data_IF_450786469912
#
_entry.id   IF_450786469912
#
_cell.length_a   1.000
_cell.length_b   1.000
_cell.length_c   1.000
_cell.angle_alpha   90.00
_cell.angle_beta   90.00
_cell.angle_gamma   90.00
#
_symmetry.space_group_name_H-M   'P 1'
#
loop_
_entity.id
_entity.type
_entity.pdbx_description
1 polymer ?
#
# COMPACT_ATOMS: atom_id res chain seq x y z
N UNK A 1 -21.69 11.07 8.03
CA UNK A 1 -21.18 9.54 7.87
C UNK A 1 -19.69 9.63 7.17
N UNK A 2 -18.62 9.13 7.65
CA UNK A 2 -16.98 9.25 7.41
C UNK A 2 -16.98 8.54 6.49
N UNK A 3 -17.36 8.66 5.27
CA UNK A 3 -16.79 7.31 4.26
C UNK A 3 -15.63 7.57 3.70
N UNK A 4 -14.93 6.37 3.64
CA UNK A 4 -13.30 6.66 3.97
C UNK A 4 -12.39 4.46 3.22
N UNK A 5 -10.92 5.18 3.22
CA UNK A 5 -10.71 3.64 2.75
C UNK A 5 -10.37 3.47 4.33
N UNK A 6 -10.43 2.39 4.96
CA UNK A 6 -9.93 1.63 6.52
C UNK A 6 -8.42 1.84 6.37
N UNK A 7 -7.91 0.96 5.16
CA UNK A 7 -6.64 0.37 5.30
C UNK A 7 -6.24 -0.19 4.08
N UNK A 8 -5.18 -0.36 4.06
CA UNK A 8 -4.03 -1.29 2.39
C UNK A 8 -4.52 -3.08 3.02
N UNK A 9 -4.62 -3.58 2.40
CA UNK A 9 -4.72 -5.07 2.41
C UNK A 9 -3.69 -5.63 1.65
N UNK A 10 -2.50 -6.48 2.15
CA UNK A 10 -2.20 -7.48 1.10
C UNK A 10 -3.09 -8.80 0.71
N UNK A 11 -2.67 -8.81 -1.14
CA UNK A 11 -4.10 -9.58 -1.06
C UNK A 11 -3.70 -10.80 -2.03
N UNK A 12 -2.01 -10.75 -2.70
CA UNK A 12 -1.64 -12.08 -3.47
C UNK A 12 -0.24 -11.65 -3.89
N UNK A 13 0.95 -12.66 -3.40
CA UNK A 13 2.39 -12.31 -4.02
C UNK A 13 3.16 -13.24 -2.79
N UNK A 14 4.30 -14.00 -2.99
CA UNK A 14 5.08 -13.74 -2.28
C UNK A 14 5.59 -12.93 -1.12
N UNK A 15 5.57 -13.08 0.29
CA UNK A 15 5.80 -12.38 1.22
C UNK A 15 6.37 -13.31 2.45
N UNK A 16 7.40 -13.02 3.24
CA UNK A 16 7.78 -13.20 4.39
C UNK A 16 7.26 -12.56 5.53
N UNK A 17 5.99 -14.09 5.99
CA UNK A 17 4.85 -13.79 6.64
C UNK A 17 5.84 -13.48 8.47
N UNK A 18 7.03 -13.69 8.42
CA UNK A 18 7.59 -14.10 9.46
C UNK A 18 8.36 -12.43 10.11
N UNK A 19 8.45 -12.05 9.19
CA UNK A 19 9.33 -10.80 9.00
C UNK A 19 8.37 -9.66 9.08
N UNK A 20 7.03 -9.69 8.68
CA UNK A 20 5.92 -9.31 7.99
C UNK A 20 5.40 -8.80 9.28
N UNK A 21 4.77 -7.11 9.51
CA UNK A 21 4.28 -6.62 10.92
C UNK A 21 2.85 -6.30 10.77
N UNK A 22 1.90 -6.95 10.92
CA UNK A 22 0.62 -7.24 10.90
C UNK A 22 -0.45 -5.57 10.72
N UNK A 23 -0.76 -5.36 9.72
CA UNK A 23 -1.30 -4.23 9.27
C UNK A 23 -0.83 -2.69 9.47
N UNK A 24 0.52 -2.71 9.47
CA UNK A 24 2.25 -1.62 9.73
C UNK A 24 3.09 -1.84 8.97
N UNK A 25 3.50 -3.08 8.79
CA UNK A 25 4.80 -3.83 7.48
C UNK A 25 4.68 -5.00 7.34
N UNK A 26 4.59 -5.04 5.55
CA UNK A 26 4.63 -5.97 4.61
C UNK A 26 6.41 -6.25 4.16
N UNK A 27 7.19 -7.30 4.41
CA UNK A 27 8.08 -7.50 3.68
C UNK A 27 7.72 -8.78 2.57
N UNK A 28 8.11 -8.12 1.11
CA UNK A 28 8.14 -9.07 0.47
C UNK A 28 9.49 -9.41 -0.34
N UNK A 29 9.41 -10.33 -0.92
CA UNK A 29 10.17 -11.38 -2.26
C UNK A 29 10.64 -10.41 -3.00
N UNK A 30 11.66 -9.86 -3.92
CA UNK A 30 11.98 -9.37 -4.73
C UNK A 30 11.79 -9.87 -5.76
N UNK A 31 11.49 -9.00 -7.27
CA UNK A 31 11.60 -9.48 -9.01
C UNK A 31 9.97 -9.81 -8.89
N UNK A 32 9.27 -10.52 -7.65
CA UNK A 32 7.73 -10.79 -7.90
C UNK A 32 7.01 -9.96 -8.16
N UNK A 33 5.22 -9.73 -8.22
CA UNK A 33 4.60 -8.92 -7.92
C UNK A 33 4.00 -9.11 -6.89
N UNK A 34 2.95 -8.08 -5.94
CA UNK A 34 2.41 -8.13 -4.85
C UNK A 34 1.65 -7.27 -5.60
N UNK A 35 0.34 -8.05 -4.86
CA UNK A 35 -1.17 -7.26 -5.35
C UNK A 35 -1.43 -6.99 -3.90
N UNK A 36 -1.97 -5.74 -3.96
CA UNK A 36 -2.58 -4.93 -2.80
C UNK A 36 -3.96 -4.54 -2.96
N UNK A 37 -5.24 -4.72 -2.04
CA UNK A 37 -6.23 -4.28 -2.29
C UNK A 37 -6.36 -3.02 -0.95
N UNK A 38 -7.53 -2.12 -0.97
CA UNK A 38 -7.35 -1.55 -0.20
C UNK A 38 -9.29 -1.99 0.91
N UNK A 39 -9.20 -2.13 1.98
CA UNK A 39 -10.67 -2.41 3.23
C UNK A 39 -11.52 -1.00 3.37
N UNK A 40 -12.32 -1.29 2.82
CA UNK A 40 -13.41 0.11 3.36
C UNK A 40 -13.76 0.15 4.56
N UNK A 41 -14.19 1.58 5.16
CA UNK A 41 -14.99 1.53 6.16
C UNK A 41 -16.49 1.15 6.10
N UNK A 42 -17.01 0.27 7.08
CA UNK A 42 -18.51 -0.38 7.19
C UNK A 42 -19.32 0.73 6.72
N UNK A 43 -18.89 1.85 7.25
CA UNK A 43 -20.10 3.30 7.07
C UNK A 43 -19.93 3.92 5.72
N UNK A 44 -18.64 2.76 4.68
CA UNK A 44 -18.81 3.55 3.20
C UNK A 44 -19.48 3.65 2.09
N UNK A 45 -20.66 4.36 2.09
CA UNK A 45 -21.71 3.61 0.98
C UNK A 45 -21.08 3.04 -0.22
N UNK A 46 -21.51 2.24 -1.15
CA UNK A 46 -21.48 1.46 -2.25
C UNK A 46 -21.36 2.30 -3.34
N UNK A 47 -21.80 3.53 -3.70
CA UNK A 47 -21.49 4.28 -4.87
C UNK A 47 -19.94 4.73 -4.14
N UNK A 48 -19.56 5.00 -3.09
CA UNK A 48 -18.26 5.46 -3.21
C UNK A 48 -17.27 4.93 -3.02
N UNK A 49 -18.01 3.32 -2.98
CA UNK A 49 -16.92 2.30 -3.13
C UNK A 49 -16.56 2.08 -4.74
N UNK A 50 -17.24 2.42 -6.18
CA UNK A 50 -17.20 3.02 -7.31
C UNK A 50 -15.83 3.77 -7.73
N UNK A 51 -15.38 4.63 -6.79
CA UNK A 51 -15.01 5.84 -6.73
C UNK A 51 -13.33 5.29 -6.98
N UNK A 52 -12.31 6.07 -8.20
CA UNK A 52 -11.13 6.07 -8.21
C UNK A 52 -10.00 6.27 -6.71
N UNK A 53 -9.21 4.76 -6.48
CA UNK A 53 -8.27 5.39 -5.71
C UNK A 53 -7.41 5.91 -6.26
N UNK A 54 -6.41 6.86 -5.27
CA UNK A 54 -5.07 7.11 -5.90
C UNK A 54 -4.02 6.62 -4.90
N UNK A 55 -3.32 5.96 -5.16
CA UNK A 55 -2.01 5.08 -5.03
C UNK A 55 -0.76 5.67 -5.22
N UNK A 56 -0.37 6.19 -3.76
CA UNK A 56 0.79 6.81 -3.97
C UNK A 56 1.74 6.33 -3.42
N UNK A 57 3.18 5.84 -4.05
CA UNK A 57 4.35 5.01 -3.78
C UNK A 57 5.43 6.19 -3.25
N UNK A 58 5.78 5.37 -1.66
CA UNK A 58 6.34 6.87 -1.05
C UNK A 58 7.79 6.35 -0.52
N UNK A 59 9.41 7.45 -0.63
CA UNK A 59 10.54 6.35 0.59
C UNK A 59 9.78 6.64 1.59
N UNK A 60 10.54 6.17 2.67
CA UNK A 60 10.15 5.70 4.28
C UNK A 60 9.79 6.99 4.70
N UNK A 61 10.47 8.12 4.10
CA UNK A 61 10.60 9.55 5.39
C UNK A 61 9.26 10.31 4.89
N UNK A 62 8.20 9.74 3.41
CA UNK A 62 7.14 10.09 3.05
C UNK A 62 7.25 11.83 2.75
N UNK A 63 8.85 11.99 2.15
CA UNK A 63 8.86 13.26 1.76
C UNK A 63 8.94 13.31 0.03
N UNK A 64 9.32 11.81 -0.41
CA UNK A 64 9.74 11.98 -1.61
C UNK A 64 8.10 11.42 -2.24
N UNK A 65 7.40 11.14 -3.18
CA UNK A 65 6.58 10.56 -4.12
C UNK A 65 7.95 9.94 -4.67
N UNK A 66 7.78 8.51 -5.20
CA UNK A 66 8.14 7.92 -6.39
C UNK A 66 7.34 7.54 -7.46
N UNK A 67 5.88 6.78 -6.82
CA UNK A 67 5.02 6.83 -8.13
C UNK A 67 3.34 6.89 -7.68
N UNK A 68 2.94 7.77 -8.40
CA UNK A 68 1.20 8.08 -8.10
C UNK A 68 0.22 7.98 -9.26
N UNK A 69 -0.47 6.57 -8.85
CA UNK A 69 -1.67 6.08 -9.91
C UNK A 69 -2.54 6.27 -9.00
N UNK A 70 -3.68 6.28 -10.41
CA UNK A 70 -5.44 6.25 -9.95
C UNK A 70 -5.46 4.90 -10.61
N UNK A 71 -6.44 4.05 -9.92
CA UNK A 71 -6.93 3.17 -10.27
C UNK A 71 -8.07 2.52 -10.21
N UNK A 72 -9.39 2.12 -10.42
CA UNK A 72 -10.78 1.89 -10.18
C UNK A 72 -10.10 1.07 -9.13
N UNK A 73 -11.30 1.24 -7.70
CA UNK A 73 -11.24 1.05 -6.15
C UNK A 73 -11.10 -0.73 -6.40
N UNK A 74 -11.85 -1.29 -7.55
CA UNK A 74 -11.87 -2.28 -7.52
C UNK A 74 -10.86 -3.30 -7.94
N UNK A 75 -10.05 -2.44 -8.92
CA UNK A 75 -8.70 -3.30 -8.93
C UNK A 75 -7.42 -3.22 -7.72
N UNK A 76 -6.59 -4.45 -8.36
CA UNK A 76 -5.78 -4.47 -7.04
C UNK A 76 -4.37 -3.48 -7.81
N UNK A 77 -3.77 -2.93 -6.95
CA UNK A 77 -2.55 -2.44 -7.16
C UNK A 77 -1.28 -3.09 -7.22
N UNK A 78 -0.84 -3.34 -7.84
CA UNK A 78 0.79 -4.34 -8.28
C UNK A 78 1.93 -3.55 -8.22
N UNK A 79 2.87 -3.86 -7.00
CA UNK A 79 4.28 -3.18 -6.70
C UNK A 79 5.19 -4.83 -7.03
N UNK A 80 6.47 -4.27 -7.47
CA UNK A 80 7.12 -5.09 -7.55
C UNK A 80 8.83 -4.33 -7.01
N UNK A 81 9.50 -5.03 -6.51
CA UNK A 81 10.80 -4.11 -5.79
C UNK A 81 12.05 -5.12 -6.45
N UNK A 82 13.08 -4.74 -7.28
CA UNK A 82 13.79 -5.62 -7.47
C UNK A 82 14.69 -5.71 -6.88
N UNK A 83 15.42 -7.15 -7.12
CA UNK A 83 16.88 -7.69 -5.98
C UNK A 83 17.56 -6.22 -5.99
N UNK A 84 17.78 -5.06 -6.94
CA UNK A 84 19.34 -4.10 -6.41
C UNK A 84 17.86 -3.01 -5.13
N UNK A 85 16.99 -2.91 -5.40
CA UNK A 85 16.46 -2.41 -4.03
C UNK A 85 16.36 -3.22 -2.85
N UNK A 86 16.33 -4.11 -2.52
CA UNK A 86 16.07 -4.91 -1.37
C UNK A 86 16.98 -4.46 -0.34
N UNK A 87 16.24 -4.13 1.22
CA UNK A 87 16.54 -3.40 2.02
C UNK A 87 16.08 -2.01 2.36
N UNK A 88 15.90 -1.75 1.42
CA UNK A 88 15.18 -0.49 1.36
C UNK A 88 13.88 -0.93 1.72
N UNK A 89 12.97 0.45 2.70
CA UNK A 89 11.50 0.23 3.04
C UNK A 89 11.25 1.32 2.27
N UNK A 90 9.66 1.54 1.88
CA UNK A 90 9.08 2.37 1.05
C UNK A 90 7.48 2.23 1.88
N UNK A 91 6.72 3.70 1.48
CA UNK A 91 5.82 3.65 1.94
C UNK A 91 4.64 3.48 1.30
N UNK A 92 3.62 2.84 1.26
CA UNK A 92 2.04 2.97 0.27
C UNK A 92 1.48 3.79 0.49
N UNK A 93 0.50 4.29 0.41
CA UNK A 93 -0.82 5.28 0.39
C UNK A 93 -1.79 5.14 -0.35
N UNK A 94 -2.90 4.44 0.19
CA UNK A 94 -4.38 4.89 -0.37
C UNK A 94 -5.05 6.02 0.10
N UNK A 95 -5.68 7.04 -1.20
CA UNK A 95 -6.31 8.18 -0.50
C UNK A 95 -7.56 8.36 -1.87
N UNK A 96 -8.58 8.48 -1.06
CA UNK A 96 -9.74 9.03 -1.97
C UNK A 96 -10.11 10.22 -2.83
N UNK A 97 -9.19 11.11 -2.38
CA UNK A 97 -9.16 12.68 -2.73
C UNK A 97 -7.28 13.02 -3.21
N UNK A 98 -6.56 11.97 -3.21
CA UNK A 98 -5.29 12.18 -3.90
C UNK A 98 -4.22 13.33 -3.31
N UNK A 99 -5.19 13.59 -1.88
CA UNK A 99 -4.05 14.51 -1.06
C UNK A 99 -3.32 13.71 -0.06
N UNK A 100 -1.81 13.94 0.34
CA UNK A 100 -1.27 13.45 1.01
C UNK A 100 -2.29 13.16 2.44
N UNK A 101 -2.11 12.56 3.46
CA UNK A 101 -2.88 12.35 4.70
C UNK A 101 -1.52 12.74 5.50
N UNK A 102 -1.21 14.25 5.58
CA UNK A 102 0.22 14.46 6.54
C UNK A 102 -0.06 14.05 7.86
N UNK A 103 -1.61 13.61 8.44
CA UNK A 103 -1.94 13.22 10.05
C UNK A 103 -1.18 11.88 10.08
N UNK A 104 0.00 11.71 11.29
CA UNK A 104 0.01 10.22 11.77
C UNK A 104 -0.65 9.33 12.62
N UNK A 105 -2.00 9.98 12.13
CA UNK A 105 -3.56 9.03 13.03
C UNK A 105 -3.93 8.24 12.07
N UNK A 106 -4.01 8.44 10.75
CA UNK A 106 -4.75 7.90 10.13
C UNK A 106 -4.11 6.70 8.91
N UNK A 107 -4.36 6.15 9.91
CA UNK A 107 -3.17 4.02 9.12
C UNK A 107 -3.85 3.86 7.39
N UNK A 108 -3.68 4.69 7.01
CA UNK A 108 -4.10 4.58 5.42
C UNK A 108 -3.35 3.81 4.53
N UNK A 109 -2.27 3.99 4.97
CA UNK A 109 -0.55 3.68 4.79
C UNK A 109 -0.29 2.39 5.29
N UNK A 110 0.77 2.06 4.83
CA UNK A 110 1.54 0.61 4.76
C UNK A 110 3.17 0.55 4.40
N UNK A 111 3.75 0.18 5.38
CA UNK A 111 5.38 0.13 5.32
C UNK A 111 5.44 -0.96 4.37
N UNK A 112 6.10 -1.41 2.96
CA UNK A 112 6.81 -2.27 2.05
C UNK A 112 8.04 -2.36 1.86
N UNK A 113 8.93 -3.22 2.72
CA UNK A 113 10.22 -3.92 2.37
C UNK A 113 10.56 -4.87 1.75
N UNK A 114 11.15 -4.73 0.57
CA UNK A 114 11.94 -5.89 0.03
C UNK A 114 13.19 -6.58 1.27
N UNK A 115 12.97 -7.69 0.76
CA UNK A 115 13.65 -8.59 1.46
C UNK A 115 14.55 -10.02 0.60
N UNK A 116 15.18 -9.32 0.26
CA UNK A 116 16.51 -10.36 -0.15
C UNK A 116 17.57 -11.67 0.77
N UNK A 117 17.17 -13.15 0.93
CA UNK A 117 17.65 -13.98 1.77
C UNK A 117 18.87 -13.98 1.20
N UNK A 118 20.03 -13.46 1.57
CA UNK A 118 21.81 -13.79 0.58
C UNK A 118 21.28 -15.45 0.44
N UNK A 119 21.50 -15.62 -0.15
CA UNK A 119 21.74 -17.10 -0.99
C UNK A 119 23.75 -17.29 -0.23
#
# INVERSE_FOLDING_TARGET
>A
MSAGIKKIHYAKGPIFKEKSIPNEMVVIAPDDFILFSIEWLETTLEKEKQRNVVWIWQEDNRKTILKKTVLNSAMLYGIKIPKKLCGFTYFLEASLSGNRNYSKKNYTGLYIRGYCPLV
#
